data_IF_757375086481
#
_entry.id   IF_757375086481
#
_cell.length_a   1.000
_cell.length_b   1.000
_cell.length_c   1.000
_cell.angle_alpha   90.00
_cell.angle_beta   90.00
_cell.angle_gamma   90.00
#
_symmetry.space_group_name_H-M   'P 1'
#
loop_
_entity.id
_entity.type
_entity.pdbx_description
1 polymer ?
#
# COMPACT_ATOMS: atom_id res chain seq x y z
N UNK A 1 -8.16 32.70 3.39
CA UNK A 1 -7.51 30.95 2.97
C UNK A 1 -8.14 30.01 2.30
N UNK A 2 -7.82 29.56 0.52
CA UNK A 2 -8.94 28.26 0.59
C UNK A 2 -8.48 27.52 1.81
N UNK A 3 -9.10 26.60 2.04
CA UNK A 3 -8.70 24.98 2.83
C UNK A 3 -7.55 24.42 1.98
N UNK A 4 -6.75 24.38 2.39
CA UNK A 4 -5.50 23.11 1.90
C UNK A 4 -6.17 21.43 2.15
N UNK A 5 -6.95 21.38 0.81
CA UNK A 5 -7.80 20.25 0.30
C UNK A 5 -6.81 18.80 0.21
N UNK A 6 -5.90 19.12 1.51
CA UNK A 6 -4.67 17.31 1.04
C UNK A 6 -5.62 16.40 1.05
N UNK A 7 -6.13 15.84 -0.12
CA UNK A 7 -6.78 14.75 -0.01
C UNK A 7 -6.59 13.52 0.47
N UNK A 8 -7.80 13.19 1.58
CA UNK A 8 -7.53 12.30 2.60
C UNK A 8 -6.86 10.62 2.20
N UNK A 9 -5.60 10.63 2.59
CA UNK A 9 -4.68 9.24 1.86
C UNK A 9 -5.64 8.20 1.58
N UNK A 10 -6.75 7.49 1.51
CA UNK A 10 -7.71 6.86 1.29
C UNK A 10 -7.73 7.03 -0.40
N UNK A 11 -7.83 8.04 -0.52
CA UNK A 11 -7.96 8.80 -1.94
C UNK A 11 -6.88 8.85 -2.53
N UNK A 12 -5.82 8.48 -2.28
CA UNK A 12 -4.62 8.59 -3.59
C UNK A 12 -4.91 7.41 -4.24
N UNK A 13 -4.15 7.88 -5.26
CA UNK A 13 -4.57 6.77 -6.22
C UNK A 13 -3.47 6.04 -6.57
N UNK A 14 -1.90 6.40 -6.03
CA UNK A 14 -0.95 6.36 -5.97
C UNK A 14 0.01 6.29 -4.57
N UNK A 15 1.51 5.55 -4.85
CA UNK A 15 1.86 6.27 -3.91
C UNK A 15 3.72 6.53 -4.69
N UNK A 16 4.11 7.19 -4.04
CA UNK A 16 5.65 7.38 -4.82
C UNK A 16 6.65 7.29 -3.79
N UNK A 17 8.25 6.38 -4.29
CA UNK A 17 9.13 6.23 -3.02
C UNK A 17 8.88 4.77 -2.45
N UNK A 18 7.87 4.29 -2.21
CA UNK A 18 7.61 3.62 -1.41
C UNK A 18 7.75 2.29 -1.90
N UNK A 19 8.31 2.05 -3.37
CA UNK A 19 8.82 0.21 -3.87
C UNK A 19 9.22 -0.68 -3.18
N UNK A 20 10.28 0.03 -2.18
CA UNK A 20 11.34 -1.55 -1.62
C UNK A 20 10.32 -1.85 -0.66
N UNK A 21 8.97 -0.80 0.38
CA UNK A 21 7.84 -0.80 1.53
C UNK A 21 7.51 -2.36 0.72
N UNK A 22 6.99 -1.75 -0.54
CA UNK A 22 5.77 -3.02 -1.43
C UNK A 22 6.27 -3.99 -1.98
N UNK A 23 7.98 -4.17 -2.72
CA UNK A 23 8.21 -4.75 -2.65
C UNK A 23 8.16 -6.14 -1.76
N UNK A 24 8.94 -5.69 -0.16
CA UNK A 24 8.68 -6.09 1.08
C UNK A 24 7.05 -6.96 1.10
N UNK A 25 6.61 -6.25 1.00
CA UNK A 25 5.37 -6.55 1.48
C UNK A 25 4.80 -7.95 0.41
N UNK A 26 5.06 -7.61 -0.88
CA UNK A 26 4.17 -8.47 -2.19
C UNK A 26 5.36 -10.38 -2.05
N UNK A 27 6.13 -10.02 -1.29
CA UNK A 27 7.60 -11.12 -1.01
C UNK A 27 6.76 -11.64 0.06
N UNK A 28 6.16 -11.10 1.12
CA UNK A 28 5.38 -11.70 2.13
C UNK A 28 4.20 -12.18 1.92
N UNK A 29 3.54 -12.19 0.98
CA UNK A 29 2.08 -12.22 0.36
C UNK A 29 2.31 -13.87 0.08
N UNK A 30 3.13 -13.25 -1.13
CA UNK A 30 4.12 -14.73 -2.11
C UNK A 30 4.44 -15.64 -1.02
N UNK A 31 5.33 -15.40 -0.43
CA UNK A 31 5.87 -16.53 0.63
C UNK A 31 4.57 -17.37 1.26
N UNK A 32 3.75 -17.04 1.74
CA UNK A 32 2.53 -17.56 2.62
C UNK A 32 2.45 -17.23 4.01
N UNK A 33 3.62 -16.20 4.26
CA UNK A 33 3.84 -15.99 5.69
C UNK A 33 3.60 -14.63 6.11
N UNK A 34 2.60 -14.23 6.00
CA UNK A 34 1.79 -12.99 6.14
C UNK A 34 1.86 -12.44 7.39
N UNK A 35 2.95 -11.40 8.14
CA UNK A 35 2.90 -11.16 9.24
C UNK A 35 1.97 -10.42 10.00
N UNK A 36 1.52 -10.45 11.39
CA UNK A 36 0.58 -10.18 11.85
C UNK A 36 -0.02 -8.21 11.76
N UNK A 37 1.40 -7.90 11.71
CA UNK A 37 1.33 -6.43 11.83
C UNK A 37 2.40 -6.09 11.31
N UNK A 38 2.53 -4.81 10.38
CA UNK A 38 3.38 -4.04 9.88
C UNK A 38 3.35 -2.39 10.36
N UNK A 39 4.89 -2.16 10.77
CA UNK A 39 4.65 -0.80 10.96
C UNK A 39 5.57 -0.23 9.77
N UNK A 40 5.11 0.99 9.73
CA UNK A 40 5.56 2.36 8.51
C UNK A 40 6.34 3.50 9.43
N UNK A 41 7.36 3.52 9.47
CA UNK A 41 8.59 4.65 9.74
C UNK A 41 8.76 5.44 9.09
N UNK A 42 9.25 6.74 9.40
CA UNK A 42 9.72 7.65 8.60
C UNK A 42 9.23 9.36 8.86
N UNK A 43 10.03 10.04 8.33
CA UNK A 43 9.41 11.19 7.93
C UNK A 43 8.17 11.87 7.94
N UNK A 44 7.58 12.68 8.67
CA UNK A 44 5.67 13.45 8.21
C UNK A 44 5.94 14.07 6.96
N UNK A 45 4.62 13.23 6.03
CA UNK A 45 4.63 13.59 4.76
C UNK A 45 5.19 12.95 3.82
N UNK A 46 6.04 11.62 3.81
CA UNK A 46 6.66 11.25 2.87
C UNK A 46 5.46 9.42 2.46
N UNK A 47 4.27 9.89 2.75
CA UNK A 47 2.94 8.65 2.30
C UNK A 47 3.04 7.67 2.72
N UNK A 48 3.03 7.49 4.14
CA UNK A 48 2.86 6.42 5.10
C UNK A 48 1.67 5.74 5.05
N UNK A 49 0.50 7.07 5.39
CA UNK A 49 -0.49 6.52 5.65
C UNK A 49 -0.89 6.28 4.17
N UNK A 50 -1.17 6.58 2.82
CA UNK A 50 -1.10 6.79 1.76
C UNK A 50 -0.48 5.26 1.30
N UNK A 51 0.71 4.60 1.10
CA UNK A 51 0.65 3.47 1.51
C UNK A 51 -0.12 2.11 2.23
N UNK A 52 -0.24 2.63 3.37
CA UNK A 52 -0.98 1.36 4.39
C UNK A 52 -2.62 1.69 3.31
N UNK A 53 -2.94 2.31 3.04
CA UNK A 53 -4.58 2.16 2.34
C UNK A 53 -4.38 2.22 1.15
N UNK A 54 -2.88 1.87 0.16
CA UNK A 54 -3.12 1.25 -1.07
C UNK A 54 -2.94 -0.20 -1.16
N UNK A 55 -1.76 -0.41 0.08
CA UNK A 55 -1.53 -2.10 0.47
C UNK A 55 -2.67 -2.67 0.83
N UNK A 56 -3.45 -2.42 1.52
CA UNK A 56 -4.99 -2.95 2.06
C UNK A 56 -5.82 -3.01 1.32
N UNK A 57 -5.99 -2.09 0.33
CA UNK A 57 -6.75 -1.81 -1.11
C UNK A 57 -6.77 -3.01 -1.88
N UNK A 58 -5.37 -3.03 -2.61
CA UNK A 58 -4.71 -4.28 -3.14
C UNK A 58 -5.01 -5.83 -2.67
N UNK A 59 -5.04 -5.65 -1.40
CA UNK A 59 -4.43 -7.24 -0.75
C UNK A 59 -6.13 -7.37 -0.27
N UNK A 60 -7.17 -6.63 0.33
CA UNK A 60 -8.39 -7.26 -0.09
C UNK A 60 -9.12 -7.35 -1.38
N UNK A 61 -9.04 -6.88 -2.32
CA UNK A 61 -9.45 -6.51 -4.05
C UNK A 61 -9.00 -8.25 -4.41
N UNK A 62 -7.68 -8.51 -3.97
CA UNK A 62 -7.22 -9.93 -4.23
C UNK A 62 -7.86 -10.72 -3.90
N UNK A 63 -8.39 -10.72 -2.22
CA UNK A 63 -9.27 -12.07 -1.96
C UNK A 63 -10.56 -12.52 -2.53
N UNK A 64 -11.10 -11.12 -3.10
CA UNK A 64 -12.15 -11.88 -4.06
C UNK A 64 -11.33 -12.96 -5.19
N UNK A 65 -12.07 -13.39 -5.17
CA UNK A 65 -11.61 -14.88 -6.01
C UNK A 65 -11.25 -14.28 -7.69
N UNK A 66 -9.95 -14.61 -8.50
CA UNK A 66 -9.26 -14.28 -9.72
C UNK A 66 -8.98 -12.95 -9.44
N UNK A 67 -7.30 -12.52 -9.76
CA UNK A 67 -6.19 -11.85 -10.18
C UNK A 67 -5.09 -12.12 -9.60
N UNK A 68 -4.23 -13.04 -9.57
CA UNK A 68 -3.04 -13.12 -9.09
C UNK A 68 -1.97 -13.39 -9.71
N UNK A 69 -2.13 -12.51 -11.08
CA UNK A 69 -1.31 -13.46 -12.07
C UNK A 69 -0.74 -11.55 -12.36
N UNK A 70 -1.46 -10.48 -12.58
CA UNK A 70 -1.06 -9.42 -13.10
C UNK A 70 -0.27 -8.38 -12.42
N UNK A 71 0.48 -8.78 -12.00
CA UNK A 71 1.51 -7.39 -10.44
C UNK A 71 3.40 -7.86 -11.47
N UNK A 72 3.05 -8.80 -12.60
CA UNK A 72 4.46 -9.42 -12.95
C UNK A 72 4.77 -8.99 -14.51
N UNK A 73 4.35 -7.60 -15.24
CA UNK A 73 4.28 -7.47 -16.49
C UNK A 73 4.33 -6.10 -16.47
#
# INVERSE_FOLDING_TARGET
MPPHNIAHPRLARGVLGQNVAEATFIQAVQSGRLPHAWILYGSKGVGKASFAYHIARHFFSTSDETSITQIAA
#
